data_IF_576621743329
#
_entry.id   IF_576621743329
#
_cell.length_a   1.000
_cell.length_b   1.000
_cell.length_c   1.000
_cell.angle_alpha   90.00
_cell.angle_beta   90.00
_cell.angle_gamma   90.00
#
_symmetry.space_group_name_H-M   'P 1'
#
loop_
_entity.id
_entity.type
_entity.pdbx_description
1 polymer ?
#
# COMPACT_ATOMS: atom_id res chain seq x y z
N UNK A 1 13.08 -7.31 -7.12
CA UNK A 1 12.08 -6.40 -6.75
C UNK A 1 10.49 -6.78 -6.15
N UNK A 2 10.37 -6.68 -5.00
CA UNK A 2 8.91 -6.79 -5.00
C UNK A 2 8.63 -5.63 -4.15
N UNK A 3 7.58 -4.94 -5.03
CA UNK A 3 6.35 -3.83 -4.84
C UNK A 3 5.54 -4.58 -3.81
N UNK A 4 5.08 -3.23 -2.92
CA UNK A 4 3.96 -3.62 -1.62
C UNK A 4 3.45 -2.29 -2.15
N UNK A 5 2.15 -2.34 -2.66
CA UNK A 5 1.28 -1.11 -2.90
C UNK A 5 0.18 -1.05 -1.52
N UNK A 6 -0.09 -0.33 -1.04
CA UNK A 6 -1.18 -0.13 -0.06
C UNK A 6 -2.41 0.87 -0.54
N UNK A 7 -3.76 0.20 -0.04
CA UNK A 7 -5.04 0.73 -0.32
C UNK A 7 -5.07 1.20 -1.69
N UNK A 8 -5.77 1.63 -2.08
CA UNK A 8 -6.42 2.32 -3.67
C UNK A 8 -7.66 3.14 -3.02
N UNK A 9 -7.11 3.99 -4.22
CA UNK A 9 -7.91 5.50 -4.49
C UNK A 9 -8.52 5.22 -5.86
N UNK A 10 -9.94 5.18 -5.80
CA UNK A 10 -10.42 4.99 -7.36
C UNK A 10 -10.06 3.84 -8.20
N UNK A 11 -9.47 2.65 -7.89
CA UNK A 11 -8.96 2.12 -8.45
C UNK A 11 -7.50 2.35 -9.54
N UNK A 12 -6.70 3.44 -8.88
CA UNK A 12 -5.76 3.82 -9.47
C UNK A 12 -4.62 2.72 -9.70
N UNK A 13 -4.84 2.30 -8.33
CA UNK A 13 -3.36 1.35 -7.84
C UNK A 13 -3.73 -0.38 -8.58
N UNK A 14 -5.00 -0.59 -8.82
CA UNK A 14 -5.71 -1.81 -9.54
C UNK A 14 -4.79 -1.45 -11.17
N UNK A 15 -5.04 -0.23 -11.35
CA UNK A 15 -4.82 -0.10 -12.39
C UNK A 15 -3.10 0.22 -13.51
N UNK A 16 -2.71 1.05 -12.04
CA UNK A 16 -1.01 0.79 -12.42
C UNK A 16 -0.23 -0.29 -12.66
N UNK A 17 -1.22 -1.83 -11.52
CA UNK A 17 -0.63 -2.75 -11.04
C UNK A 17 -0.71 -3.79 -12.59
N UNK A 18 -1.48 -3.51 -13.42
CA UNK A 18 -1.22 -3.83 -14.78
C UNK A 18 -0.64 -4.07 -15.88
N UNK A 19 0.15 -2.46 -15.46
CA UNK A 19 0.92 -2.04 -16.53
C UNK A 19 2.02 -2.22 -16.09
N UNK A 20 2.50 -2.85 -15.12
CA UNK A 20 3.54 -3.33 -14.22
C UNK A 20 4.46 -4.37 -14.89
N UNK A 21 5.57 -4.47 -14.89
CA UNK A 21 6.13 -5.53 -15.67
C UNK A 21 6.48 -6.52 -15.12
N UNK A 22 6.24 -7.73 -15.66
CA UNK A 22 5.28 -9.18 -15.26
C UNK A 22 7.21 -9.61 -14.20
N UNK A 23 7.88 -9.28 -14.38
CA UNK A 23 9.27 -9.75 -13.43
C UNK A 23 9.20 -8.92 -11.93
N UNK A 24 8.14 -8.03 -11.64
CA UNK A 24 8.13 -7.26 -10.18
C UNK A 24 7.14 -8.04 -10.13
N UNK A 25 7.76 -8.68 -8.71
CA UNK A 25 6.27 -9.27 -7.61
C UNK A 25 5.86 -8.15 -7.24
N UNK A 26 4.48 -8.39 -7.15
CA UNK A 26 3.38 -7.64 -6.59
C UNK A 26 2.30 -7.94 -5.65
N UNK A 27 2.08 -7.46 -4.86
CA UNK A 27 1.55 -7.63 -3.68
C UNK A 27 0.28 -6.07 -3.50
N UNK A 28 -0.81 -6.33 -3.23
CA UNK A 28 -1.94 -5.18 -3.09
C UNK A 28 -2.13 -5.34 -2.19
N UNK A 29 -2.47 -4.13 -1.09
CA UNK A 29 -3.05 -4.76 0.20
C UNK A 29 -4.45 -3.44 0.50
N UNK A 30 -5.44 -3.79 -0.27
CA UNK A 30 -6.44 -3.21 0.03
C UNK A 30 -7.56 -2.83 0.97
N UNK A 31 -8.01 -1.53 1.18
CA UNK A 31 -8.65 -1.48 2.49
C UNK A 31 -9.68 -2.16 2.61
N UNK A 32 -10.63 -2.68 3.32
CA UNK A 32 -11.49 -3.38 3.59
C UNK A 32 -12.72 -2.25 3.74
N UNK A 33 -14.12 -2.03 3.74
CA UNK A 33 -15.20 -1.58 3.79
C UNK A 33 -15.74 -1.69 5.39
N UNK A 34 -15.10 -2.68 6.30
CA UNK A 34 -15.98 -2.82 6.92
C UNK A 34 -15.10 -2.11 8.45
N UNK A 35 -16.24 -1.59 9.20
CA UNK A 35 -15.84 -0.70 10.32
C UNK A 35 -14.42 -1.07 11.15
N UNK A 36 -14.59 -2.46 11.91
CA UNK A 36 -13.30 -2.42 12.07
C UNK A 36 -12.25 -3.10 11.75
N UNK A 37 -12.21 -3.01 10.04
CA UNK A 37 -11.26 -3.63 9.69
C UNK A 37 -10.04 -2.13 9.22
N UNK A 38 -10.87 -1.13 10.01
CA UNK A 38 -10.43 0.27 8.96
C UNK A 38 -9.35 0.63 9.55
N UNK A 39 -8.94 0.34 10.81
CA UNK A 39 -7.58 0.71 11.58
C UNK A 39 -6.76 -0.52 11.71
N UNK A 40 -6.96 -1.51 12.43
CA UNK A 40 -6.30 -2.81 13.39
C UNK A 40 -6.33 -3.36 12.30
N UNK A 41 -6.81 -3.77 11.44
CA UNK A 41 -6.62 -4.41 10.36
C UNK A 41 -5.85 -4.21 9.13
N UNK A 42 -5.58 -3.03 8.97
CA UNK A 42 -4.89 -2.39 7.81
C UNK A 42 -3.29 -2.41 8.39
N UNK A 43 -3.17 -2.03 9.58
CA UNK A 43 -1.61 -1.27 10.59
C UNK A 43 -0.93 -3.23 10.61
N UNK A 44 -1.75 -3.97 10.83
CA UNK A 44 -1.36 -5.21 11.00
C UNK A 44 -1.34 -6.22 9.22
N UNK A 45 -2.03 -5.74 8.98
CA UNK A 45 -1.44 -6.13 7.35
C UNK A 45 -0.19 -5.76 6.53
N UNK A 46 -0.07 -4.25 7.18
CA UNK A 46 1.17 -3.03 6.61
C UNK A 46 2.66 -3.54 7.33
N UNK A 47 2.07 -4.15 9.08
CA UNK A 47 3.33 -4.36 9.31
C UNK A 47 3.70 -6.07 8.86
N UNK A 48 2.82 -6.83 8.51
CA UNK A 48 3.32 -7.74 8.02
C UNK A 48 3.66 -8.41 6.78
N UNK A 49 3.14 -7.09 6.30
CA UNK A 49 3.70 -6.90 4.65
C UNK A 49 5.13 -6.66 4.10
N UNK A 50 5.92 -7.64 3.24
CA UNK A 50 7.68 -7.47 3.41
C UNK A 50 7.72 -7.00 1.84
N UNK A 51 8.32 -6.14 1.40
CA UNK A 51 8.46 -5.70 0.10
C UNK A 51 9.60 -4.97 0.12
N UNK A 52 10.55 -4.31 -0.97
CA UNK A 52 11.70 -3.62 -1.39
C UNK A 52 10.89 -2.43 -1.24
N UNK A 53 10.10 -1.89 -2.17
CA UNK A 53 9.69 -0.67 -2.36
C UNK A 53 8.14 -0.49 -1.87
N UNK A 54 7.44 0.18 -1.16
CA UNK A 54 6.33 0.54 -0.28
C UNK A 54 5.45 1.56 -1.23
N UNK A 55 4.68 1.40 -2.43
CA UNK A 55 3.83 2.37 -2.90
C UNK A 55 2.48 2.84 -1.95
N UNK A 56 1.62 3.67 -1.95
CA UNK A 56 0.82 3.78 -1.11
C UNK A 56 0.31 5.05 -1.55
N UNK A 57 -1.39 4.85 -2.10
CA UNK A 57 -2.22 5.39 -2.52
C UNK A 57 -2.92 6.50 -1.76
N UNK A 58 -2.40 6.74 -0.87
CA UNK A 58 -3.45 7.29 0.13
C UNK A 58 -2.30 8.08 0.75
N UNK A 59 -2.32 9.60 0.73
CA UNK A 59 -0.61 10.85 0.94
C UNK A 59 -1.67 10.35 3.05
N UNK A 60 -0.44 11.37 3.74
CA UNK A 60 -0.77 11.59 5.20
C UNK A 60 -0.46 10.39 5.75
N UNK A 61 -1.77 10.26 6.28
CA UNK A 61 -1.67 9.16 7.44
C UNK A 61 -1.44 7.67 6.74
N UNK A 62 -1.71 7.29 5.73
CA UNK A 62 -1.31 5.74 5.71
C UNK A 62 0.22 6.10 5.24
N UNK A 63 0.78 6.92 4.95
CA UNK A 63 2.34 7.21 4.71
C UNK A 63 3.05 7.10 5.89
N UNK A 64 2.36 7.56 7.03
CA UNK A 64 3.39 8.21 8.56
C UNK A 64 2.69 7.04 9.25
N UNK A 65 2.06 6.36 9.11
CA UNK A 65 1.83 4.42 9.37
C UNK A 65 2.46 3.95 8.74
N UNK A 66 2.71 3.29 7.65
CA UNK A 66 3.95 2.35 7.22
C UNK A 66 5.24 3.17 7.53
N UNK A 67 5.47 4.40 7.46
CA UNK A 67 7.18 4.77 8.03
C UNK A 67 6.97 4.57 9.58
N UNK A 68 6.41 4.65 10.40
CA UNK A 68 6.60 4.26 11.95
C UNK A 68 6.59 2.41 11.82
N UNK A 69 5.90 1.68 10.98
CA UNK A 69 6.13 0.78 10.86
C UNK A 69 7.40 -0.05 10.36
N UNK A 70 7.87 0.96 9.89
CA UNK A 70 9.68 0.31 9.44
C UNK A 70 9.65 0.28 8.30
N UNK A 71 8.84 0.76 7.45
CA UNK A 71 8.59 0.57 5.66
C UNK A 71 9.57 1.51 5.52
N UNK A 72 10.16 1.13 4.52
CA UNK A 72 11.39 1.43 3.88
C UNK A 72 12.03 1.50 2.40
N UNK A 73 12.14 1.77 1.20
CA UNK A 73 11.77 3.11 1.14
C UNK A 73 9.97 3.19 0.79
N UNK A 74 9.58 4.27 0.98
CA UNK A 74 8.20 4.53 0.52
C UNK A 74 7.93 5.75 -0.32
N UNK A 75 6.62 5.18 -1.64
CA UNK A 75 6.49 6.70 -2.35
C UNK A 75 5.09 6.56 -2.15
N UNK A 76 4.47 7.54 -1.52
CA UNK A 76 3.16 8.48 -1.67
C UNK A 76 2.91 9.23 -2.69
N UNK A 77 1.52 8.61 -3.08
CA UNK A 77 1.18 8.98 -4.34
C UNK A 77 -0.35 9.54 -3.58
N UNK A 78 -0.41 11.18 -4.32
CA UNK A 78 -1.37 12.13 -4.07
C UNK A 78 -2.14 11.98 -5.22
N UNK A 79 -3.79 11.96 -4.32
CA UNK A 79 -4.39 11.88 -5.44
C UNK A 79 -5.32 13.38 -4.95
N UNK A 80 -6.07 13.67 -5.43
CA UNK A 80 -7.33 15.19 -5.79
C UNK A 80 -8.09 15.02 -6.09
#
# INVERSE_FOLDING_TARGET
MKLVMFNDCAFVGETLLKYMPPEVEKQHIKRSRSFLSKTFGLAFKILMAKGEIYHINYLLQDCYIATRLGKKPVSGHAHG
#
